data_IF_795806376852
#
_entry.id   IF_795806376852
#
_cell.length_a   1.000
_cell.length_b   1.000
_cell.length_c   1.000
_cell.angle_alpha   90.00
_cell.angle_beta   90.00
_cell.angle_gamma   90.00
#
_symmetry.space_group_name_H-M   'P 1'
#
loop_
_entity.id
_entity.type
_entity.pdbx_description
1 polymer ?
#
# COMPACT_ATOMS: atom_id res chain seq x y z
N UNK A 1 5.39 -11.54 -10.67
CA UNK A 1 4.07 -10.47 -11.39
C UNK A 1 4.49 -9.37 -10.70
N UNK A 2 3.55 -8.24 -11.01
CA UNK A 2 3.57 -6.98 -10.69
C UNK A 2 2.46 -6.73 -9.98
N UNK A 3 2.44 -6.07 -8.96
CA UNK A 3 1.10 -6.09 -7.43
C UNK A 3 0.90 -4.29 -7.15
N UNK A 4 0.43 -3.83 -7.38
CA UNK A 4 -0.38 -2.41 -7.02
C UNK A 4 -1.18 -2.75 -5.58
N UNK A 5 -0.79 -2.13 -4.50
CA UNK A 5 -1.48 -2.18 -3.30
C UNK A 5 -3.07 -0.33 -3.32
N UNK A 6 -3.28 -0.48 -2.72
CA UNK A 6 -4.31 0.27 -2.58
C UNK A 6 -4.20 0.73 -0.89
N UNK A 7 -4.56 1.85 -0.49
CA UNK A 7 -3.89 2.09 0.61
C UNK A 7 -4.71 1.02 1.91
N UNK A 8 -5.69 0.58 1.47
CA UNK A 8 -6.83 -0.62 2.73
C UNK A 8 -5.79 -1.40 2.52
N UNK A 9 -5.70 -2.48 1.57
CA UNK A 9 -4.76 -3.38 1.85
C UNK A 9 -3.46 -3.06 2.11
N UNK A 10 -2.71 -2.29 1.90
CA UNK A 10 -1.46 -1.63 2.74
C UNK A 10 -1.43 -2.00 4.40
N UNK A 11 -2.52 -0.87 4.52
CA UNK A 11 -2.88 -0.86 5.97
C UNK A 11 -3.15 -2.09 6.86
N UNK A 12 -4.07 -2.83 6.10
CA UNK A 12 -4.34 -4.10 6.79
C UNK A 12 -2.95 -5.28 6.71
N UNK A 13 -2.02 -5.19 5.92
CA UNK A 13 -1.25 -5.81 5.31
C UNK A 13 -0.01 -5.73 6.92
N UNK A 14 0.48 -4.46 7.28
CA UNK A 14 1.16 -3.88 7.61
C UNK A 14 0.61 -4.03 9.16
N UNK A 15 -0.39 -4.42 9.47
CA UNK A 15 -1.56 -4.10 10.53
C UNK A 15 -1.61 -5.36 11.18
N UNK A 16 -1.37 -6.68 10.43
CA UNK A 16 -1.67 -7.95 10.16
C UNK A 16 -3.44 -8.24 10.34
N UNK A 17 -3.95 -7.10 9.81
CA UNK A 17 -5.74 -7.21 9.88
C UNK A 17 -6.60 -8.34 9.70
N UNK A 18 -6.96 -9.24 9.85
CA UNK A 18 -8.16 -10.40 9.72
C UNK A 18 -8.50 -10.06 8.51
N UNK A 19 -9.01 -8.77 8.11
CA UNK A 19 -9.75 -8.50 6.82
C UNK A 19 -9.22 -8.37 6.00
N UNK A 20 -7.75 -8.60 5.67
CA UNK A 20 -6.89 -9.30 4.40
C UNK A 20 -7.36 -10.60 4.41
N UNK A 21 -7.63 -10.73 3.36
CA UNK A 21 -7.43 -12.51 2.63
C UNK A 21 -6.49 -12.86 3.02
N UNK A 22 -5.62 -14.37 3.28
CA UNK A 22 -5.03 -15.04 3.74
C UNK A 22 -4.22 -15.25 2.08
N UNK A 23 -4.93 -15.41 1.12
CA UNK A 23 -4.45 -15.63 0.05
C UNK A 23 -3.45 -14.22 -0.63
N UNK A 24 -4.17 -13.14 -0.12
CA UNK A 24 -3.74 -12.13 -0.73
C UNK A 24 -2.28 -11.77 0.00
N UNK A 25 -2.67 -11.72 1.64
CA UNK A 25 -1.38 -11.70 2.16
C UNK A 25 -0.02 -12.60 1.49
N UNK A 26 -0.22 -13.98 1.09
CA UNK A 26 0.94 -14.52 1.20
C UNK A 26 1.02 -14.50 -0.57
N UNK A 27 0.62 -13.41 -1.22
CA UNK A 27 1.13 -13.14 -2.81
C UNK A 27 1.67 -11.23 -2.55
N UNK A 28 1.48 -11.22 -1.24
CA UNK A 28 2.72 -9.93 -1.11
C UNK A 28 3.25 -10.17 -0.52
N UNK A 29 3.48 -11.38 0.40
CA UNK A 29 5.02 -11.93 0.72
C UNK A 29 5.76 -12.61 0.00
N UNK A 30 5.12 -13.35 -1.12
CA UNK A 30 5.83 -14.44 -2.36
C UNK A 30 7.06 -13.16 -2.95
N UNK A 31 8.36 -13.58 -2.93
CA UNK A 31 9.21 -12.49 -3.13
C UNK A 31 9.60 -12.61 -4.96
N UNK A 32 8.46 -13.89 -5.71
CA UNK A 32 8.52 -13.75 -6.92
C UNK A 32 7.65 -12.50 -7.06
N UNK A 33 6.93 -11.85 -6.31
CA UNK A 33 6.15 -10.66 -7.02
C UNK A 33 6.76 -9.39 -6.27
N UNK A 34 6.68 -8.55 -7.46
CA UNK A 34 7.20 -7.24 -7.46
C UNK A 34 5.98 -6.15 -6.44
N UNK A 35 5.51 -5.72 -5.79
CA UNK A 35 4.82 -5.27 -5.07
C UNK A 35 5.45 -3.57 -4.98
N UNK A 36 4.11 -2.69 -5.50
CA UNK A 36 4.23 -1.51 -5.43
C UNK A 36 3.08 -0.75 -4.37
N UNK A 37 3.62 0.78 -3.92
CA UNK A 37 2.67 1.22 -3.10
C UNK A 37 2.33 3.08 -3.60
N UNK A 38 1.30 3.41 -4.46
CA UNK A 38 1.79 4.60 -4.54
C UNK A 38 1.63 5.48 -4.00
N UNK A 39 2.68 6.74 -4.46
CA UNK A 39 2.40 8.19 -3.16
C UNK A 39 1.19 8.53 -3.37
N UNK A 40 0.26 8.58 -4.17
CA UNK A 40 -1.10 8.90 -3.95
C UNK A 40 -1.81 7.88 -2.63
N UNK A 41 -1.68 6.86 -2.88
CA UNK A 41 -2.22 6.01 -1.67
C UNK A 41 -1.84 6.16 -0.06
N UNK A 42 -0.32 6.60 0.00
CA UNK A 42 0.21 7.48 0.97
C UNK A 42 0.24 8.83 1.42
N UNK A 43 -0.45 9.41 0.52
CA UNK A 43 -0.91 10.93 0.61
C UNK A 43 -2.05 10.66 0.99
N UNK A 44 -3.55 9.78 0.83
CA UNK A 44 -5.06 9.34 1.47
C UNK A 44 -4.34 8.91 2.65
N UNK A 45 -3.43 8.31 3.26
CA UNK A 45 -3.70 7.57 4.35
C UNK A 45 -3.23 9.24 5.32
N UNK A 46 -2.41 9.61 4.63
CA UNK A 46 -1.96 10.96 5.79
C UNK A 46 -2.95 11.91 5.92
N UNK A 47 -4.07 11.67 4.59
CA UNK A 47 -5.10 12.97 5.07
C UNK A 47 -5.94 12.14 5.90
N UNK A 48 -6.89 11.05 5.78
CA UNK A 48 -7.17 10.01 6.62
C UNK A 48 -7.00 9.99 7.68
N UNK A 49 -5.85 9.80 8.45
CA UNK A 49 -5.01 9.96 9.19
C UNK A 49 -5.55 11.98 10.11
N UNK A 50 -4.74 12.80 9.24
CA UNK A 50 -5.14 14.19 9.60
C UNK A 50 -6.52 14.46 10.09
N UNK A 51 -7.17 13.93 9.24
CA UNK A 51 -8.80 13.71 9.66
C UNK A 51 -9.44 12.94 10.94
N UNK A 52 -8.67 12.28 11.91
CA UNK A 52 -8.95 11.82 12.94
C UNK A 52 -9.73 9.76 12.54
N UNK A 53 -9.32 9.64 11.07
CA UNK A 53 -10.31 8.39 10.73
C UNK A 53 -9.51 7.42 10.83
N UNK A 54 -8.31 7.34 11.07
CA UNK A 54 -7.31 6.54 10.78
C UNK A 54 -6.11 6.46 11.95
N UNK A 55 -5.96 5.47 12.86
CA UNK A 55 -5.46 5.72 14.45
C UNK A 55 -4.18 5.28 13.41
N UNK A 56 -2.80 5.66 13.48
CA UNK A 56 -1.52 5.37 13.85
C UNK A 56 -0.91 5.40 15.00
N UNK A 57 -0.21 4.12 15.32
CA UNK A 57 1.11 4.01 16.23
C UNK A 57 1.84 5.50 16.96
N UNK A 58 2.46 5.76 15.20
CA UNK A 58 3.24 6.75 14.94
C UNK A 58 2.45 7.66 13.84
N UNK A 59 3.18 9.08 13.50
CA UNK A 59 3.06 10.04 12.17
C UNK A 59 3.39 9.24 10.97
N UNK A 60 2.55 9.34 10.69
CA UNK A 60 2.00 8.56 9.26
C UNK A 60 3.22 9.03 8.14
N UNK A 61 3.28 10.26 8.11
CA UNK A 61 4.93 10.66 7.26
C UNK A 61 6.26 10.11 7.56
N UNK A 62 5.78 9.57 8.49
CA UNK A 62 7.56 8.54 9.10
C UNK A 62 7.11 7.16 9.32
N UNK A 63 5.75 7.07 9.68
CA UNK A 63 5.52 5.16 9.94
C UNK A 63 5.56 4.63 8.77
N UNK A 64 4.57 5.19 7.82
CA UNK A 64 4.04 4.47 6.77
C UNK A 64 5.46 4.16 5.66
N UNK A 65 6.37 5.51 5.36
CA UNK A 65 7.14 4.98 4.65
C UNK A 65 7.84 4.11 5.22
N UNK A 66 8.70 4.05 6.41
CA UNK A 66 8.93 3.11 7.06
C UNK A 66 8.94 1.17 7.18
N UNK A 67 7.33 1.39 7.23
CA UNK A 67 6.27 -0.26 6.93
C UNK A 67 6.26 0.01 5.39
N UNK A 68 6.74 0.24 4.50
CA UNK A 68 6.24 0.04 3.24
C UNK A 68 7.88 -0.10 3.04
N UNK A 69 9.39 0.31 3.41
CA UNK A 69 10.72 0.01 3.11
C UNK A 69 10.71 -1.43 3.88
N UNK A 70 10.03 -1.96 5.77
CA UNK A 70 10.10 -3.08 6.31
C UNK A 70 10.15 -3.95 5.24
N UNK A 71 8.57 -3.92 4.81
CA UNK A 71 8.19 -5.27 3.85
C UNK A 71 8.33 -5.34 2.65
N UNK A 72 9.58 -4.24 1.72
CA UNK A 72 10.09 -4.35 0.26
C UNK A 72 8.77 -4.39 -0.60
N UNK A 73 8.26 -3.30 -0.17
CA UNK A 73 7.00 -2.85 -1.29
C UNK A 73 7.96 -1.28 -1.84
N UNK A 74 7.65 -1.41 -3.22
CA UNK A 74 8.07 -0.26 -3.41
C UNK A 74 7.59 0.70 -3.63
N UNK A 75 8.10 2.19 -3.36
CA UNK A 75 7.26 3.07 -3.83
C UNK A 75 7.46 3.61 -5.67
N UNK A 76 5.94 3.88 -5.90
CA UNK A 76 5.63 3.87 -7.16
C UNK A 76 5.37 5.83 -7.03
N UNK A 77 6.51 6.48 -7.87
CA UNK A 77 6.15 8.77 -7.74
C UNK A 77 4.62 8.80 -8.62
N UNK A 78 4.21 9.78 -8.19
CA UNK A 78 3.41 10.25 -8.67
C UNK A 78 3.91 11.63 -10.44
N UNK A 79 4.27 10.69 -11.51
CA UNK A 79 4.73 11.67 -12.22
C UNK A 79 3.62 11.12 -13.61
N UNK A 80 3.85 11.51 -14.73
CA UNK A 80 3.32 11.47 -15.89
C UNK A 80 3.70 9.51 -15.99
N UNK A 81 4.72 9.47 -16.74
CA UNK A 81 5.30 8.42 -16.85
C UNK A 81 4.51 6.98 -16.11
N UNK A 82 4.74 7.15 -14.61
CA UNK A 82 3.98 6.34 -13.63
C UNK A 82 3.09 5.84 -13.33
N UNK A 83 2.13 7.58 -13.54
CA UNK A 83 0.52 7.00 -13.71
C UNK A 83 0.39 6.29 -14.98
N UNK A 84 0.75 6.53 -16.01
CA UNK A 84 0.18 5.78 -17.29
C UNK A 84 1.14 4.24 -17.08
N UNK A 85 2.15 3.84 -16.30
CA UNK A 85 2.55 2.49 -16.04
C UNK A 85 1.76 1.83 -15.13
N UNK A 86 0.76 2.73 -14.17
CA UNK A 86 -0.72 2.00 -13.54
C UNK A 86 -1.63 1.03 -14.16
N UNK A 87 -1.81 1.76 -15.80
CA UNK A 87 -2.89 1.31 -15.98
C UNK A 87 -2.50 -0.55 -16.60
N UNK A 88 -0.90 -0.38 -16.29
CA UNK A 88 -0.85 -2.00 -17.12
C UNK A 88 -0.41 -2.80 -16.25
N UNK A 89 -0.72 -2.54 -14.56
CA UNK A 89 -0.23 -3.64 -13.52
C UNK A 89 -1.65 -3.74 -12.87
N UNK A 90 -1.65 -5.11 -12.66
CA UNK A 90 -2.57 -5.80 -11.58
C UNK A 90 -2.72 -4.96 -10.15
N UNK A 91 -4.09 -4.71 -10.03
CA UNK A 91 -4.58 -3.78 -8.85
C UNK A 91 -5.17 -4.96 -7.71
N UNK A 92 -4.64 -4.89 -7.12
CA UNK A 92 -4.18 -5.30 -5.58
C UNK A 92 -5.24 -4.39 -4.63
N UNK A 93 -7.00 -4.71 -4.80
CA UNK A 93 -7.98 -3.91 -4.04
C UNK A 93 -8.87 -4.88 -3.50
N UNK A 94 -9.28 -4.28 -2.97
CA UNK A 94 -10.83 -4.34 -2.51
C UNK A 94 -11.83 -3.51 -2.36
N UNK A 95 -12.87 -3.49 -3.12
CA UNK A 95 -14.36 -2.66 -3.58
C UNK A 95 -14.93 -2.89 -2.31
N UNK A 96 -15.23 -1.29 -1.51
CA UNK A 96 -15.98 -1.89 -0.23
C UNK A 96 -17.44 -2.02 -0.76
#
# INVERSE_FOLDING_TARGET
>A
MKLLLDAHIFLWFISGDARLPASWRDSIRDPGNEVSLSVVSLWEAIIKHALGKLPLPQPPESYLPAQRARHQIASLPLDEASVCHLATLPLVHRDP
#
